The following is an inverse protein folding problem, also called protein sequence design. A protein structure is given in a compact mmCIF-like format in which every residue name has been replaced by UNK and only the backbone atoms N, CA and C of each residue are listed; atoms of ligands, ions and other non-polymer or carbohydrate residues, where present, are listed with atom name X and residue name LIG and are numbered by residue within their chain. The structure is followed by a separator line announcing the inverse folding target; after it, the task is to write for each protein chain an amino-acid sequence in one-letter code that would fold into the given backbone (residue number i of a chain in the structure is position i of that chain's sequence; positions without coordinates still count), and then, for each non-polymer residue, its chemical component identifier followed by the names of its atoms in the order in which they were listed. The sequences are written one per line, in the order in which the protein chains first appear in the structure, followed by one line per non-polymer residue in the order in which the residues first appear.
data_IF_834339819935
#
_entry.id   IF_834339819935
#
_cell.length_a   1.000
_cell.length_b   1.000
_cell.length_c   1.000
_cell.angle_alpha   90.00
_cell.angle_beta   90.00
_cell.angle_gamma   90.00
#
_symmetry.space_group_name_H-M   'P 1'
#
loop_
_entity.id
_entity.type
_entity.pdbx_description
1 polymer ?
#
# COMPACT_ATOMS: atom_id res chain seq x y z
N UNK A 1 16.47 -8.41 -9.34
CA UNK A 1 16.59 -9.39 -10.84
C UNK A 1 17.08 -8.25 -11.98
N UNK A 2 18.60 -8.36 -12.04
CA UNK A 2 19.27 -7.55 -13.03
C UNK A 2 19.16 -7.91 -14.78
N UNK A 3 17.83 -8.55 -14.75
CA UNK A 3 17.10 -8.75 -16.17
C UNK A 3 16.68 -6.72 -16.08
N UNK A 4 16.71 -6.06 -17.73
CA UNK A 4 15.99 -5.06 -18.02
C UNK A 4 14.49 -4.87 -16.96
N UNK A 5 14.05 -5.15 -16.29
CA UNK A 5 12.46 -5.39 -15.94
C UNK A 5 12.20 -5.20 -14.49
N UNK A 6 13.01 -5.80 -13.49
CA UNK A 6 12.98 -5.98 -12.19
C UNK A 6 14.06 -5.88 -11.41
N UNK A 7 15.31 -5.43 -11.71
CA UNK A 7 16.55 -4.80 -11.40
C UNK A 7 16.81 -3.84 -10.03
N UNK A 8 17.30 -4.69 -9.35
CA UNK A 8 17.85 -4.21 -8.17
C UNK A 8 17.29 -3.61 -7.06
N UNK A 9 15.87 -3.25 -7.19
CA UNK A 9 14.97 -3.16 -6.29
C UNK A 9 14.04 -4.20 -5.32
N UNK A 10 13.72 -3.79 -4.18
CA UNK A 10 13.20 -4.50 -3.34
C UNK A 10 11.37 -4.76 -3.94
N UNK A 11 10.74 -5.72 -3.66
CA UNK A 11 9.55 -5.71 -4.77
C UNK A 11 8.51 -5.42 -3.74
N UNK A 12 8.03 -4.00 -3.82
CA UNK A 12 6.88 -3.94 -2.91
C UNK A 12 5.26 -4.55 -3.48
N UNK A 13 5.18 -5.93 -3.20
CA UNK A 13 3.64 -6.72 -3.52
C UNK A 13 2.88 -6.89 -2.03
N UNK A 14 1.48 -6.91 -2.49
CA UNK A 14 0.74 -7.44 -1.76
C UNK A 14 -0.55 -8.12 -2.25
N UNK A 15 -1.04 -9.27 -2.09
CA UNK A 15 -1.98 -9.83 -2.08
C UNK A 15 -3.26 -9.07 -2.06
N UNK A 16 -4.57 -8.97 -3.20
CA UNK A 16 -5.31 -8.30 -3.10
C UNK A 16 -6.09 -9.38 -3.26
N UNK A 17 -7.80 -9.48 -2.98
CA UNK A 17 -8.87 -10.39 -2.99
C UNK A 17 -9.89 -9.50 -3.37
N UNK A 18 -10.43 -9.66 -4.39
CA UNK A 18 -12.22 -8.98 -4.36
C UNK A 18 -12.84 -9.93 -4.64
N UNK A 19 -13.95 -10.10 -3.73
CA UNK A 19 -15.19 -10.65 -3.95
C UNK A 19 -16.09 -10.33 -4.91
N UNK A 20 -16.41 -10.18 -6.33
CA UNK A 20 -17.38 -9.64 -7.02
C UNK A 20 -18.91 -10.22 -6.91
N UNK A 21 -18.48 -11.05 -6.40
CA UNK A 21 -20.21 -12.11 -6.35
C UNK A 21 -21.11 -11.60 -5.73
N UNK A 22 -20.69 -11.35 -4.21
CA UNK A 22 -20.40 -11.03 -2.92
C UNK A 22 -21.48 -9.61 -3.22
N UNK A 23 -22.38 -9.23 -1.55
CA UNK A 23 -23.09 -7.38 -1.76
C UNK A 23 -21.85 -6.69 -2.01
N UNK A 24 -22.08 -5.40 -1.95
CA UNK A 24 -21.07 -4.32 -1.67
C UNK A 24 -20.95 -3.87 -0.51
N UNK A 25 -20.13 -4.78 0.32
CA UNK A 25 -20.17 -4.06 1.73
C UNK A 25 -19.19 -3.06 1.69
N UNK A 26 -19.32 -2.04 2.35
CA UNK A 26 -18.60 -0.87 2.70
C UNK A 26 -17.90 -1.10 3.92
N UNK A 27 -16.40 -1.00 3.74
CA UNK A 27 -15.18 -1.06 4.68
C UNK A 27 -16.01 -0.15 5.86
N UNK A 28 -16.15 -0.38 7.01
CA UNK A 28 -16.44 0.65 8.06
C UNK A 28 -15.09 0.89 8.96
N UNK A 29 -14.42 2.26 8.78
CA UNK A 29 -13.61 1.93 9.77
C UNK A 29 -13.61 2.38 11.08
N UNK A 30 -12.75 1.94 11.83
CA UNK A 30 -13.27 1.47 13.19
C UNK A 30 -12.14 2.17 14.12
N UNK A 31 -12.26 2.85 15.05
CA UNK A 31 -11.68 3.57 15.85
C UNK A 31 -10.01 3.44 15.99
N UNK A 32 -9.57 1.95 15.46
CA UNK A 32 -8.49 1.75 15.62
C UNK A 32 -7.67 1.60 14.16
N UNK A 33 -9.13 1.88 13.66
CA UNK A 33 -8.16 2.34 11.97
C UNK A 33 -7.35 3.07 11.67
N UNK A 34 -6.03 2.54 10.91
CA UNK A 34 -5.22 3.28 10.82
C UNK A 34 -5.01 4.31 8.87
N UNK A 35 -4.60 5.39 8.60
CA UNK A 35 -4.33 5.90 7.63
C UNK A 35 -3.12 5.83 7.25
N UNK A 36 -2.65 5.20 5.95
CA UNK A 36 -0.76 5.16 5.40
C UNK A 36 -1.18 5.97 4.23
N UNK A 37 -0.41 6.96 4.08
CA UNK A 37 -0.22 7.75 3.03
C UNK A 37 0.65 7.42 1.84
N UNK A 38 0.41 7.54 0.78
CA UNK A 38 1.26 7.45 -0.14
C UNK A 38 1.07 8.31 -1.38
N UNK A 39 2.54 8.71 -1.90
CA UNK A 39 2.62 9.87 -2.66
C UNK A 39 1.77 9.62 -4.13
N UNK A 40 1.34 10.51 -4.18
CA UNK A 40 0.30 11.33 -5.30
C UNK A 40 0.15 10.33 -6.74
N UNK A 41 1.56 10.54 -7.05
CA UNK A 41 2.17 9.85 -8.35
C UNK A 41 3.47 9.72 -8.24
N UNK A 42 3.98 8.11 -7.75
CA UNK A 42 4.85 7.68 -8.00
C UNK A 42 6.24 7.70 -9.13
N UNK A 43 4.84 7.22 -10.13
CA UNK A 43 5.57 7.53 -11.52
C UNK A 43 6.35 8.31 -12.17
N UNK A 44 5.99 9.25 -11.89
CA UNK A 44 6.04 10.84 -11.99
C UNK A 44 7.63 11.25 -11.05
N UNK A 45 7.32 10.87 -10.32
CA UNK A 45 8.22 11.01 -8.85
C UNK A 45 9.63 10.07 -9.13
N UNK A 46 9.45 9.19 -9.72
CA UNK A 46 10.22 8.04 -10.42
C UNK A 46 10.85 8.95 -11.26
N UNK A 47 10.32 9.25 -12.14
CA UNK A 47 11.10 9.93 -13.17
C UNK A 47 11.76 11.58 -13.14
N UNK A 48 11.22 12.19 -11.92
CA UNK A 48 12.07 13.39 -12.23
C UNK A 48 12.65 13.16 -10.41
N UNK A 49 12.40 12.42 -9.64
CA UNK A 49 13.50 12.53 -8.50
C UNK A 49 13.75 10.97 -8.21
N UNK A 50 14.35 9.87 -8.56
CA UNK A 50 14.69 8.78 -8.03
C UNK A 50 14.86 8.36 -6.62
N UNK A 51 15.70 9.39 -5.50
CA UNK A 51 15.90 9.23 -4.60
C UNK A 51 14.83 9.44 -3.68
N UNK A 52 13.91 10.56 -3.71
CA UNK A 52 12.69 10.41 -3.12
C UNK A 52 11.58 9.45 -3.05
N UNK A 53 11.69 8.77 -4.49
CA UNK A 53 10.82 7.72 -4.99
C UNK A 53 11.50 6.48 -3.93
N UNK A 54 12.51 6.77 -4.06
CA UNK A 54 13.12 4.91 -3.25
C UNK A 54 12.46 5.79 -1.43
N UNK A 55 12.86 6.67 -0.94
CA UNK A 55 12.65 7.17 0.66
C UNK A 55 10.71 6.83 0.64
N UNK A 56 10.04 6.75 -0.23
CA UNK A 56 8.82 6.75 0.00
C UNK A 56 8.27 5.47 0.06
N UNK A 57 9.10 4.60 -1.18
CA UNK A 57 8.71 3.22 -1.09
C UNK A 57 9.12 2.09 0.36
N UNK A 58 10.62 2.71 0.63
CA UNK A 58 11.03 2.58 2.10
C UNK A 58 9.96 3.14 3.03
N UNK A 59 9.85 3.87 3.34
CA UNK A 59 8.62 3.92 4.45
C UNK A 59 7.02 3.99 4.05
N UNK A 60 6.76 3.06 3.33
CA UNK A 60 5.56 2.29 3.19
C UNK A 60 5.99 1.61 3.11
N UNK A 61 6.83 0.51 2.96
CA UNK A 61 6.96 -0.69 3.75
C UNK A 61 7.01 -0.81 4.97
N UNK A 62 8.00 0.12 5.60
CA UNK A 62 7.83 -0.22 7.13
C UNK A 62 6.62 0.15 7.65
N UNK A 63 6.13 0.94 7.32
CA UNK A 63 4.81 1.30 8.24
C UNK A 63 3.94 -0.66 7.49
N UNK A 64 3.80 -0.43 6.47
CA UNK A 64 2.42 -1.49 6.41
C UNK A 64 2.79 -2.77 6.69
N UNK A 65 4.51 -3.22 6.41
CA UNK A 65 4.58 -4.70 6.75
C UNK A 65 4.58 -5.43 8.20
N UNK A 66 4.53 -4.27 9.56
CA UNK A 66 4.06 -4.73 10.74
C UNK A 66 3.39 -5.14 11.17
N UNK A 67 1.62 -3.80 10.53
CA UNK A 67 0.71 -4.00 10.36
C UNK A 67 0.04 -5.42 10.01
N UNK A 68 0.51 -5.50 8.33
CA UNK A 68 0.15 -6.67 7.88
C UNK A 68 0.40 -7.89 8.76
N UNK A 69 1.38 -8.19 9.06
CA UNK A 69 2.20 -9.28 9.45
C UNK A 69 1.02 -9.41 11.40
N UNK A 70 0.83 -8.59 11.76
CA UNK A 70 -0.13 -8.45 12.91
C UNK A 70 -1.33 -8.75 12.49
N UNK A 71 -1.52 -9.35 10.88
CA UNK A 71 -3.43 -9.31 10.52
C UNK A 71 -4.04 -8.37 10.38
N UNK A 72 -3.80 -7.03 10.14
CA UNK A 72 -4.26 -5.81 9.86
C UNK A 72 -4.73 -6.10 8.30
N UNK A 73 -5.88 -5.22 7.89
CA UNK A 73 -6.14 -5.84 6.14
C UNK A 73 -6.23 -4.24 5.85
N UNK A 74 -5.75 -3.99 4.95
CA UNK A 74 -6.27 -2.86 3.94
C UNK A 74 -7.29 -3.04 3.10
N UNK A 75 -8.00 -2.21 3.49
CA UNK A 75 -9.52 -2.54 3.60
C UNK A 75 -10.42 -1.10 2.32
N UNK A 76 -9.34 -0.11 2.03
CA UNK A 76 -10.05 1.06 1.58
C UNK A 76 -8.71 1.66 0.80
N UNK A 77 -9.08 2.31 -0.60
CA UNK A 77 -8.06 3.17 -1.30
C UNK A 77 -8.84 5.00 -0.99
N UNK A 78 -8.37 5.68 -0.80
CA UNK A 78 -9.04 6.87 -1.18
C UNK A 78 -8.59 8.13 -1.70
N UNK A 79 -8.63 8.57 -2.81
CA UNK A 79 -8.24 9.54 -3.63
C UNK A 79 -6.59 9.01 -4.05
N UNK A 80 -6.49 7.63 -4.21
CA UNK A 80 -5.08 7.10 -4.99
C UNK A 80 -3.76 7.56 -4.08
N UNK A 81 -4.05 8.25 -3.15
CA UNK A 81 -3.07 8.71 -1.80
C UNK A 81 -3.03 8.49 -0.64
N UNK A 82 -4.11 7.44 -0.04
CA UNK A 82 -4.10 7.34 0.56
C UNK A 82 -4.81 5.80 1.08
N UNK A 83 -4.35 4.62 1.87
CA UNK A 83 -4.21 3.22 2.16
C UNK A 83 -5.69 3.48 3.86
N UNK A 84 -6.56 3.26 3.62
CA UNK A 84 -7.48 2.43 4.86
C UNK A 84 -6.80 1.31 5.65
N UNK A 85 -6.34 1.26 6.58
CA UNK A 85 -5.57 -0.21 7.29
C UNK A 85 -6.83 -0.63 8.07
N UNK A 86 -7.20 -1.83 8.43
CA UNK A 86 -8.07 -2.20 9.66
C UNK A 86 -7.17 -3.06 10.49
N UNK A 87 -7.70 -3.31 11.91
CA UNK A 87 -6.94 -4.68 12.78
C UNK A 87 -7.97 -5.32 12.46
N UNK A 88 -7.18 -6.67 12.32
CA UNK A 88 -7.99 -8.21 12.72
C UNK A 88 -9.14 -7.64 13.08
N UNK A 89 -9.95 -8.75 12.81
CA UNK A 89 -11.68 -8.68 13.70
C UNK A 89 -11.19 -9.58 14.96
#
# INVERSE_FOLDING_TARGET
MTDSINAGDESDRLFAFWDISGPKEESKATNASVVVELPEDIESLRKTDLAAALVWRRQTRETLQPLLDQGWTISRMQDRARLLVDPPR
#
